data_IF_653511166283
#
_entry.id   IF_653511166283
#
_cell.length_a   1.000
_cell.length_b   1.000
_cell.length_c   1.000
_cell.angle_alpha   90.00
_cell.angle_beta   90.00
_cell.angle_gamma   90.00
#
_symmetry.space_group_name_H-M   'P 1'
#
loop_
_entity.id
_entity.type
_entity.pdbx_description
1 polymer ?
#
# COMPACT_ATOMS: atom_id res chain seq x y z
N UNK A 1 5.86 -5.70 17.52
CA UNK A 1 6.78 -6.61 16.38
C UNK A 1 7.09 -5.78 14.93
N UNK A 2 6.14 -4.60 14.90
CA UNK A 2 6.20 -3.89 13.53
C UNK A 2 5.02 -4.90 12.13
N UNK A 3 4.44 -6.15 12.72
CA UNK A 3 3.62 -6.39 11.94
C UNK A 3 2.47 -5.67 11.99
N UNK A 4 1.60 -5.29 11.03
CA UNK A 4 -0.12 -4.61 10.57
C UNK A 4 -0.60 -5.43 11.40
N UNK A 5 -1.60 -5.13 12.10
CA UNK A 5 -3.13 -5.39 12.53
C UNK A 5 -4.22 -5.03 13.08
N UNK A 6 -4.20 -3.75 11.93
CA UNK A 6 -5.80 -3.38 11.66
C UNK A 6 -5.40 -2.09 10.95
N UNK A 7 -5.76 -2.47 9.10
CA UNK A 7 -6.05 -0.48 8.57
C UNK A 7 -7.65 -0.01 9.05
N UNK A 8 -6.97 1.02 9.33
CA UNK A 8 -8.17 2.17 9.74
C UNK A 8 -8.71 2.60 8.82
N UNK A 9 -8.21 3.38 7.60
CA UNK A 9 -8.55 3.69 6.64
C UNK A 9 -8.17 3.22 5.29
N UNK A 10 -8.46 2.79 4.39
CA UNK A 10 -8.22 2.48 2.72
C UNK A 10 -9.04 3.16 1.65
N UNK A 11 -7.84 3.59 0.90
CA UNK A 11 -8.38 4.80 -0.20
C UNK A 11 -9.21 5.99 0.61
N UNK A 12 -8.94 5.75 1.75
CA UNK A 12 -10.09 7.33 2.54
C UNK A 12 -9.93 8.43 1.84
N UNK A 13 -11.11 8.95 1.80
CA UNK A 13 -11.30 10.55 1.90
C UNK A 13 -10.82 11.30 2.71
N UNK A 14 -10.64 12.79 2.68
CA UNK A 14 -10.93 13.41 3.63
C UNK A 14 -12.03 13.63 5.31
N UNK A 15 -13.11 12.97 3.71
CA UNK A 15 -14.68 13.52 4.58
C UNK A 15 -14.54 12.19 5.67
N UNK A 16 -13.67 10.89 5.13
CA UNK A 16 -14.06 10.08 6.24
C UNK A 16 -13.43 10.11 7.89
N UNK A 17 -12.28 11.27 7.91
CA UNK A 17 -11.52 11.97 9.22
C UNK A 17 -12.79 12.58 9.98
N UNK A 18 -12.61 12.56 11.29
CA UNK A 18 -13.23 13.96 12.41
C UNK A 18 -12.31 15.07 12.01
N UNK A 19 -12.41 15.96 11.22
CA UNK A 19 -11.57 17.43 11.62
C UNK A 19 -11.69 17.53 13.01
N UNK A 20 -10.44 18.03 13.78
CA UNK A 20 -10.31 18.40 15.10
C UNK A 20 -9.73 19.57 14.34
N UNK A 21 -8.94 20.26 15.69
CA UNK A 21 -8.72 22.05 15.46
C UNK A 21 -7.37 22.26 14.81
N UNK A 22 -6.33 20.95 14.85
CA UNK A 22 -5.16 21.44 13.92
C UNK A 22 -4.90 19.91 13.29
N UNK A 23 -5.96 19.09 13.07
CA UNK A 23 -5.43 17.93 12.87
C UNK A 23 -7.05 16.88 11.96
N UNK A 24 -6.40 16.08 11.30
CA UNK A 24 -7.42 14.77 10.91
C UNK A 24 -7.46 13.77 11.88
N UNK A 25 -8.58 13.45 12.50
CA UNK A 25 -8.59 12.57 13.90
C UNK A 25 -9.39 10.72 12.76
N UNK A 26 -8.85 9.77 13.58
CA UNK A 26 -9.44 8.63 13.39
C UNK A 26 -9.48 8.35 14.69
N UNK A 27 -10.05 6.78 15.05
CA UNK A 27 -9.98 6.12 16.38
C UNK A 27 -10.16 4.34 15.83
N UNK A 28 -9.33 4.01 17.05
CA UNK A 28 -8.85 2.61 16.81
C UNK A 28 -9.50 2.36 18.26
N UNK A 29 -10.36 1.02 18.15
CA UNK A 29 -11.00 0.14 19.22
C UNK A 29 -10.03 -0.69 19.81
N UNK A 30 -8.92 -1.11 19.56
CA UNK A 30 -8.32 -1.50 20.13
C UNK A 30 -8.37 -3.30 19.51
N UNK A 31 -8.97 -3.52 18.63
CA UNK A 31 -9.11 -4.61 17.64
C UNK A 31 -8.63 -5.01 16.56
N UNK A 32 -8.00 -6.19 15.74
CA UNK A 32 -7.60 -6.70 14.41
C UNK A 32 -8.89 -6.36 13.44
N UNK A 33 -8.32 -6.53 12.52
CA UNK A 33 -9.36 -6.56 10.97
C UNK A 33 -10.74 -7.60 11.10
N UNK A 34 -10.29 -8.55 12.05
CA UNK A 34 -11.25 -9.81 12.57
C UNK A 34 -12.09 -9.43 13.41
N UNK A 35 -12.39 -8.29 14.21
CA UNK A 35 -12.87 -7.56 15.59
C UNK A 35 -12.44 -8.36 16.80
N UNK A 36 -11.13 -9.21 16.52
CA UNK A 36 -10.35 -9.81 17.51
C UNK A 36 -9.76 -8.73 18.71
N UNK A 37 -10.47 -8.74 19.90
CA UNK A 37 -9.59 -7.74 21.29
C UNK A 37 -8.05 -8.18 21.03
N UNK A 38 -7.05 -7.66 20.53
CA UNK A 38 -5.15 -6.98 20.89
C UNK A 38 -4.98 -7.19 22.54
N UNK A 39 -3.94 -7.60 22.32
CA UNK A 39 -3.21 -7.48 23.95
C UNK A 39 -3.02 -6.49 24.25
N UNK A 40 -2.92 -6.34 25.44
CA UNK A 40 -2.09 -4.70 26.05
C UNK A 40 -0.88 -4.98 25.82
N UNK A 41 -0.40 -3.23 25.30
CA UNK A 41 0.74 -3.23 24.96
C UNK A 41 0.69 -1.94 23.64
N UNK A 42 2.12 -1.61 23.69
CA UNK A 42 2.38 -0.63 22.88
C UNK A 42 2.14 -0.82 21.25
N UNK A 43 1.59 0.05 20.44
CA UNK A 43 0.87 -0.02 19.30
C UNK A 43 1.67 1.50 18.48
N UNK A 44 1.64 1.24 16.94
CA UNK A 44 2.59 2.45 16.52
C UNK A 44 1.11 2.54 15.10
N UNK A 45 0.68 4.08 15.17
CA UNK A 45 0.17 4.15 13.59
C UNK A 45 0.70 4.79 12.89
N UNK A 46 0.34 4.64 11.64
CA UNK A 46 1.16 5.26 10.25
C UNK A 46 0.10 5.10 8.78
N UNK A 47 0.43 6.05 8.35
CA UNK A 47 -0.15 5.93 6.91
C UNK A 47 0.66 6.82 5.78
N UNK A 48 0.01 6.81 4.42
CA UNK A 48 -0.06 7.05 3.53
C UNK A 48 -0.87 8.43 2.67
N UNK A 49 -0.47 9.37 2.31
CA UNK A 49 -1.01 10.28 1.42
C UNK A 49 -0.76 9.85 -0.04
N UNK A 50 -1.70 9.26 -0.61
CA UNK A 50 -1.52 8.63 -1.72
C UNK A 50 -1.93 9.49 -3.01
N UNK A 51 -1.07 10.07 -3.76
CA UNK A 51 -1.49 11.05 -4.64
C UNK A 51 -2.08 10.16 -5.85
N UNK A 52 -2.48 10.88 -7.16
CA UNK A 52 -3.19 10.87 -8.38
C UNK A 52 -1.98 9.82 -8.98
N UNK A 53 -2.61 8.57 -8.89
CA UNK A 53 -1.92 7.35 -9.22
C UNK A 53 -2.13 7.25 -10.61
N UNK A 54 -2.01 6.93 -11.97
CA UNK A 54 -2.48 6.02 -13.07
C UNK A 54 -2.37 5.04 -13.72
N UNK A 55 -3.47 4.29 -13.56
CA UNK A 55 -3.17 2.75 -14.12
C UNK A 55 -3.33 2.87 -15.30
N UNK A 56 -2.56 1.98 -16.30
CA UNK A 56 -2.58 1.64 -17.66
C UNK A 56 -2.54 0.34 -17.77
N UNK A 57 -4.06 -0.24 -18.39
CA UNK A 57 -4.20 -1.65 -18.71
C UNK A 57 -3.23 -1.74 -19.96
N UNK A 58 -2.21 -2.62 -20.02
CA UNK A 58 -1.18 -3.13 -21.07
C UNK A 58 -1.37 -4.02 -22.15
N UNK A 59 -2.94 -4.91 -21.33
CA UNK A 59 -3.55 -6.07 -22.11
C UNK A 59 -2.54 -7.47 -21.42
N UNK A 60 -2.68 -8.64 -22.33
CA UNK A 60 -2.53 -9.74 -22.01
C UNK A 60 -0.91 -10.12 -22.42
N UNK A 61 -0.15 -10.42 -21.29
CA UNK A 61 1.67 -10.64 -21.60
C UNK A 61 2.07 -11.74 -20.79
N UNK A 62 3.12 -11.90 -21.02
CA UNK A 62 4.07 -13.20 -20.15
C UNK A 62 4.79 -12.21 -19.22
N UNK A 63 4.53 -13.19 -18.06
CA UNK A 63 5.59 -13.10 -16.85
C UNK A 63 6.54 -13.02 -17.49
N UNK A 64 7.31 -11.73 -16.58
CA UNK A 64 8.53 -11.51 -16.91
C UNK A 64 9.87 -13.00 -16.41
N UNK A 65 11.14 -13.37 -17.48
CA UNK A 65 11.55 -14.05 -17.19
C UNK A 65 12.02 -13.90 -15.60
N UNK A 66 11.74 -14.42 -14.90
CA UNK A 66 12.71 -13.95 -13.56
C UNK A 66 13.94 -14.25 -13.25
N UNK A 67 15.33 -13.50 -13.26
CA UNK A 67 16.40 -13.36 -13.43
C UNK A 67 16.74 -13.44 -11.48
N UNK A 68 16.44 -14.72 -11.09
CA UNK A 68 16.99 -14.91 -10.12
C UNK A 68 17.11 -14.57 -8.69
N UNK A 69 16.30 -13.03 -8.65
CA UNK A 69 16.33 -11.84 -7.92
C UNK A 69 14.59 -11.95 -8.04
N UNK A 70 13.64 -12.24 -7.41
CA UNK A 70 12.49 -12.39 -7.59
C UNK A 70 12.20 -10.93 -6.69
N UNK A 71 12.39 -9.57 -6.95
CA UNK A 71 12.15 -8.70 -6.38
C UNK A 71 10.77 -8.87 -5.69
N UNK A 72 10.32 -9.06 -4.11
CA UNK A 72 9.09 -8.78 -3.77
C UNK A 72 8.58 -7.35 -3.75
N UNK A 73 9.70 -6.32 -3.69
CA UNK A 73 9.40 -5.24 -3.54
C UNK A 73 10.01 -3.93 -4.27
N UNK A 74 9.76 -3.19 -4.62
CA UNK A 74 9.90 -2.16 -5.17
C UNK A 74 10.17 -0.80 -4.53
N UNK A 75 11.77 -0.31 -4.78
CA UNK A 75 12.10 0.97 -3.54
C UNK A 75 11.62 1.88 -4.31
N UNK A 76 10.52 3.02 -3.73
CA UNK A 76 10.05 4.08 -4.62
C UNK A 76 10.17 5.59 -2.97
N UNK A 77 11.13 6.97 -3.93
CA UNK A 77 11.26 7.22 -3.42
C UNK A 77 10.09 8.42 -3.18
N UNK A 78 9.79 9.00 -1.75
CA UNK A 78 8.63 9.60 -1.42
C UNK A 78 8.55 10.86 -1.55
N UNK A 79 7.46 11.75 -1.92
CA UNK A 79 7.40 13.28 -1.91
C UNK A 79 7.32 13.81 -0.46
N UNK A 80 8.79 14.55 0.52
CA UNK A 80 8.73 15.44 1.39
C UNK A 80 7.22 15.27 2.58
N UNK A 81 7.40 14.75 3.77
CA UNK A 81 6.44 15.54 4.68
C UNK A 81 6.88 16.96 5.03
N UNK A 82 5.73 17.66 4.71
CA UNK A 82 6.57 18.74 4.98
C UNK A 82 6.09 19.51 7.00
N UNK A 83 5.37 18.43 7.48
CA UNK A 83 5.41 18.35 9.08
C UNK A 83 6.12 18.01 9.54
N UNK A 84 7.29 16.79 8.73
CA UNK A 84 8.81 16.77 9.62
C UNK A 84 9.68 16.63 8.82
N UNK A 85 10.97 17.40 9.17
CA UNK A 85 11.81 17.75 8.57
C UNK A 85 13.21 16.73 7.87
N UNK A 86 12.05 15.81 7.26
CA UNK A 86 11.76 14.00 6.57
C UNK A 86 13.04 13.88 5.27
N UNK A 87 13.93 13.41 5.41
CA UNK A 87 15.11 13.36 3.99
C UNK A 87 13.75 12.63 3.09
N UNK A 88 12.87 12.71 2.27
CA UNK A 88 12.20 12.18 1.39
C UNK A 88 12.45 10.48 1.50
N UNK A 89 11.78 10.36 2.54
CA UNK A 89 11.49 9.01 2.99
C UNK A 89 11.15 7.81 1.69
N UNK A 90 11.91 6.20 1.71
CA UNK A 90 11.86 5.24 0.76
C UNK A 90 10.73 4.65 1.08
N UNK A 91 9.65 3.39 0.02
CA UNK A 91 9.07 2.55 0.88
C UNK A 91 9.26 1.26 -0.05
N UNK A 92 9.27 0.39 0.61
CA UNK A 92 9.52 -0.83 -0.40
C UNK A 92 8.14 -1.01 -0.71
N UNK A 93 7.60 -0.75 -2.03
CA UNK A 93 6.43 -1.52 -2.08
C UNK A 93 6.06 -2.68 -3.14
N UNK A 94 5.07 -3.53 -2.74
CA UNK A 94 5.00 -4.96 -3.44
C UNK A 94 3.54 -4.94 -3.76
N UNK A 95 3.55 -6.17 -4.09
CA UNK A 95 1.65 -6.45 -5.36
C UNK A 95 1.42 -7.40 -4.27
N UNK A 96 -0.10 -7.07 -3.32
CA UNK A 96 -0.97 -7.99 -2.89
C UNK A 96 -1.95 -8.13 -4.02
N UNK A 97 -2.86 -9.51 -3.67
CA UNK A 97 -4.04 -9.42 -4.18
C UNK A 97 -5.03 -10.67 -3.10
N UNK A 98 -6.25 -10.70 -3.45
CA UNK A 98 -6.97 -11.36 -2.70
C UNK A 98 -8.73 -11.63 -3.78
N UNK A 99 -10.05 -11.80 -3.29
CA UNK A 99 -11.01 -12.06 -4.07
C UNK A 99 -11.00 -10.50 -4.70
N UNK A 100 -10.83 -9.81 -4.21
CA UNK A 100 -11.43 -8.49 -4.89
C UNK A 100 -10.89 -7.93 -6.13
N UNK A 101 -9.38 -8.55 -5.42
CA UNK A 101 -8.55 -7.83 -6.88
C UNK A 101 -7.14 -8.21 -6.70
N UNK A 102 -6.08 -7.07 -6.98
CA UNK A 102 -5.23 -6.39 -6.37
C UNK A 102 -4.45 -5.36 -6.18
N UNK A 103 -3.47 -4.99 -5.45
CA UNK A 103 -3.23 -3.45 -4.71
C UNK A 103 -2.34 -3.77 -4.45
N UNK A 104 -1.68 -2.23 -4.66
CA UNK A 104 0.18 -1.98 -3.83
C UNK A 104 -0.24 -1.88 -2.75
N UNK A 105 0.74 -2.17 -2.02
CA UNK A 105 0.83 -2.49 -0.38
C UNK A 105 2.27 -2.33 0.05
N UNK A 106 2.58 -2.21 1.67
CA UNK A 106 3.73 -2.00 1.62
C UNK A 106 4.72 -3.26 2.27
N UNK A 107 5.56 -3.36 3.12
CA UNK A 107 6.19 -4.97 3.25
C UNK A 107 5.94 -5.44 3.99
N UNK A 108 5.39 -4.81 5.14
CA UNK A 108 4.47 -4.73 6.74
C UNK A 108 2.66 -5.05 6.45
N UNK A 109 2.23 -5.49 4.53
CA UNK A 109 1.01 -5.67 4.36
C UNK A 109 0.02 -4.25 4.22
N UNK A 110 0.62 -3.11 4.56
CA UNK A 110 -0.37 -2.27 4.49
C UNK A 110 -1.02 -1.65 3.28
N UNK A 111 -2.21 -1.87 2.43
CA UNK A 111 -2.66 -1.87 1.58
C UNK A 111 -2.52 -0.24 1.64
N UNK A 112 -2.03 0.03 -0.02
CA UNK A 112 -2.33 1.41 -0.17
C UNK A 112 -2.99 1.52 -1.39
N UNK A 113 -3.03 1.20 -2.50
CA UNK A 113 -3.60 1.49 -4.06
C UNK A 113 -4.09 0.40 -4.70
N UNK A 114 -6.12 0.10 -5.03
CA UNK A 114 -6.39 -0.43 -5.56
C UNK A 114 -5.51 -0.74 -7.49
N UNK A 115 -4.92 -1.40 -7.70
CA UNK A 115 -4.82 -1.51 -9.29
C UNK A 115 -5.68 -2.19 -9.75
N UNK A 116 -6.27 -3.31 -9.65
CA UNK A 116 -7.42 -3.93 -10.40
C UNK A 116 -8.49 -4.83 -9.44
N UNK A 117 -9.46 -4.80 -9.79
CA UNK A 117 -10.56 -5.28 -9.79
C UNK A 117 -10.66 -6.44 -10.15
N UNK A 118 -9.96 -6.85 -10.75
CA UNK A 118 -9.84 -8.58 -11.60
C UNK A 118 -10.16 -9.58 -10.35
N UNK A 119 -10.61 -10.35 -10.41
CA UNK A 119 -11.21 -11.55 -8.86
C UNK A 119 -10.32 -12.91 -9.96
N UNK A 120 -10.20 -13.60 -8.52
CA UNK A 120 -9.94 -14.78 -8.78
C UNK A 120 -8.04 -14.74 -8.83
N UNK A 121 -7.40 -14.01 -8.71
CA UNK A 121 -5.63 -13.77 -9.25
C UNK A 121 -5.39 -14.91 -8.08
N UNK A 122 -4.62 -15.87 -8.86
CA UNK A 122 -3.23 -17.15 -8.37
C UNK A 122 -2.38 -16.19 -8.15
N UNK A 123 -1.54 -15.52 -8.85
CA UNK A 123 -0.31 -14.61 -8.92
C UNK A 123 -0.53 -12.87 -9.25
N UNK A 124 0.62 -12.50 -8.51
CA UNK A 124 0.77 -11.02 -8.77
C UNK A 124 2.42 -10.97 -8.58
N UNK A 125 2.93 -9.86 -9.74
CA UNK A 125 4.14 -9.82 -9.29
C UNK A 125 4.33 -7.94 -9.88
N UNK A 126 5.07 -7.40 -8.96
CA UNK A 126 5.66 -6.30 -9.21
C UNK A 126 7.28 -6.02 -9.73
N UNK A 127 7.79 -4.65 -10.69
CA UNK A 127 8.98 -4.39 -11.02
C UNK A 127 8.91 -3.17 -11.23
N UNK A 128 10.44 -2.82 -11.17
CA UNK A 128 10.22 -0.98 -11.46
C UNK A 128 10.44 -0.84 -13.03
N UNK A 129 9.95 0.15 -13.31
CA UNK A 129 9.68 0.48 -14.51
C UNK A 129 10.71 1.72 -14.61
N UNK A 130 10.60 2.69 -13.70
CA UNK A 130 11.19 4.07 -13.24
C UNK A 130 11.31 4.23 -11.96
N UNK A 131 12.06 5.00 -11.22
CA UNK A 131 11.27 6.05 -10.21
C UNK A 131 10.06 6.49 -9.60
N UNK A 132 9.01 6.74 -10.90
CA UNK A 132 7.47 7.20 -10.68
C UNK A 132 6.42 6.37 -11.51
N UNK A 133 7.48 4.98 -11.61
CA UNK A 133 6.74 3.73 -12.59
C UNK A 133 6.65 2.72 -11.73
N UNK A 134 5.92 1.58 -11.83
CA UNK A 134 5.86 0.34 -11.52
C UNK A 134 5.46 -0.21 -12.79
N UNK A 135 5.71 -1.36 -12.99
CA UNK A 135 4.75 -2.36 -13.93
C UNK A 135 4.43 -3.97 -13.09
N UNK A 136 3.08 -4.00 -13.18
CA UNK A 136 2.21 -5.02 -12.53
C UNK A 136 1.82 -6.25 -13.24
N UNK A 137 2.03 -7.74 -13.17
CA UNK A 137 1.59 -8.72 -13.75
C UNK A 137 0.49 -9.07 -12.64
N UNK A 138 -0.75 -9.97 -13.29
CA UNK A 138 -1.45 -10.59 -12.95
C UNK A 138 -1.88 -11.48 -13.60
N UNK A 139 -1.97 -12.63 -12.54
CA UNK A 139 -2.28 -14.31 -13.26
C UNK A 139 -3.91 -14.79 -12.87
N UNK A 140 -4.49 -15.03 -13.62
CA UNK A 140 -6.26 -15.04 -13.27
C UNK A 140 -6.33 -16.76 -13.54
N UNK A 141 -5.07 -17.43 -13.84
CA UNK A 141 -5.36 -18.98 -14.55
C UNK A 141 -5.25 -19.26 -15.76
N UNK A 142 -5.79 -18.10 -16.22
CA UNK A 142 -6.29 -18.08 -17.67
C UNK A 142 -4.98 -17.59 -18.71
N UNK A 143 -4.98 -16.48 -18.53
CA UNK A 143 -4.05 -15.50 -19.11
C UNK A 143 -3.29 -14.53 -17.75
N UNK A 144 -1.91 -14.04 -18.22
CA UNK A 144 -1.47 -12.92 -17.48
C UNK A 144 -1.65 -11.69 -18.33
N UNK A 145 -2.31 -11.03 -17.41
CA UNK A 145 -2.59 -9.40 -17.71
C UNK A 145 -1.78 -8.28 -17.28
N UNK A 146 -1.13 -7.40 -18.17
CA UNK A 146 0.10 -6.20 -17.50
C UNK A 146 -0.49 -5.02 -16.98
N UNK A 147 -0.33 -4.50 -16.40
CA UNK A 147 -0.63 -2.97 -15.97
C UNK A 147 0.62 -2.04 -15.76
N UNK A 148 0.22 -0.93 -16.20
CA UNK A 148 1.62 0.16 -15.50
C UNK A 148 0.60 1.19 -14.47
N UNK A 149 1.27 1.29 -13.53
CA UNK A 149 0.96 2.32 -12.44
C UNK A 149 2.07 3.37 -12.20
N UNK A 150 1.62 4.66 -12.44
CA UNK A 150 2.69 5.64 -12.55
C UNK A 150 2.05 6.91 -11.45
N UNK A 151 3.24 7.62 -11.52
CA UNK A 151 3.07 8.70 -10.26
C UNK A 151 3.21 8.24 -8.87
N UNK A 152 3.86 6.80 -8.67
CA UNK A 152 4.25 6.26 -7.51
C UNK A 152 5.11 7.16 -6.55
N UNK A 153 5.68 7.85 -7.10
CA UNK A 153 6.51 8.60 -6.34
C UNK A 153 5.72 9.98 -5.51
N UNK A 154 4.89 9.97 -5.97
CA UNK A 154 3.36 11.02 -5.46
C UNK A 154 2.56 10.36 -4.08
N UNK A 155 3.71 9.83 -3.27
CA UNK A 155 2.97 9.78 -1.88
C UNK A 155 3.61 10.35 -0.70
N UNK A 156 3.41 10.46 0.06
CA UNK A 156 3.32 10.78 1.30
C UNK A 156 3.31 10.03 2.36
N UNK A 157 4.54 9.26 2.96
CA UNK A 157 4.64 8.90 4.73
C UNK A 157 3.74 9.82 5.54
N UNK A 158 3.14 9.43 6.63
CA UNK A 158 2.44 10.02 7.65
C UNK A 158 2.66 9.39 9.20
N UNK A 159 3.53 9.78 10.22
CA UNK A 159 3.74 9.02 11.56
C UNK A 159 3.05 9.50 12.51
N UNK A 160 1.72 9.09 12.74
CA UNK A 160 0.88 9.27 13.88
C UNK A 160 1.12 8.97 15.22
N UNK A 161 2.01 8.72 15.47
CA UNK A 161 2.79 8.06 16.87
C UNK A 161 2.78 6.67 17.53
N UNK A 162 2.90 6.58 18.36
CA UNK A 162 2.61 5.23 19.58
C UNK A 162 1.82 5.56 20.30
N UNK A 163 1.03 4.72 21.00
CA UNK A 163 0.15 4.39 22.11
C UNK A 163 0.27 3.41 22.58
N UNK A 164 -0.68 3.46 23.61
CA UNK A 164 -0.35 2.04 24.81
C UNK A 164 -1.87 1.82 25.01
N UNK A 165 -1.98 0.98 24.29
CA UNK A 165 -3.29 0.15 24.57
C UNK A 165 -3.47 -0.44 26.03
N UNK A 166 -4.68 -0.29 27.03
CA UNK A 166 -4.44 -0.92 28.11
C UNK A 166 -5.19 -2.20 28.77
#
# INVERSE_FOLDING_TARGET
NGKLVRVLHHEAELNDFTIGADALVTQWDGKNDDGANLPAGKYHARGYLVGHFTVEDLGQASFPAMENNAIPNVKVKLIPNPLRNDRRSIVDLGIGFDNDGSYLKTIDDLPLFTVSETPNLIRALITKKSEKSVDVWQDEGAAVHQFRVSNVDQMMAFDCGEFDLK
#
